data_IF_258056962091
#
_entry.id   IF_258056962091
#
_cell.length_a   1.000
_cell.length_b   1.000
_cell.length_c   1.000
_cell.angle_alpha   90.00
_cell.angle_beta   90.00
_cell.angle_gamma   90.00
#
_symmetry.space_group_name_H-M   'P 1'
#
loop_
_entity.id
_entity.type
_entity.pdbx_description
1 polymer ?
#
# COMPACT_ATOMS: atom_id res chain seq x y z
N UNK A 1 8.02 41.29 16.01
CA UNK A 1 7.08 42.64 14.61
C UNK A 1 8.48 42.37 13.54
N UNK A 2 8.66 41.40 12.47
CA UNK A 2 9.19 41.13 11.71
C UNK A 2 8.17 40.71 9.90
N UNK A 3 8.24 41.70 9.07
CA UNK A 3 7.54 41.42 8.22
C UNK A 3 8.08 40.90 7.08
N UNK A 4 6.84 39.51 6.81
CA UNK A 4 7.13 38.82 5.78
C UNK A 4 6.82 39.55 4.13
N UNK A 5 7.96 39.46 3.73
CA UNK A 5 7.85 39.91 1.98
C UNK A 5 7.78 38.91 1.18
N UNK A 6 6.13 38.81 0.54
CA UNK A 6 5.95 38.27 -0.60
C UNK A 6 7.20 38.64 -1.51
N UNK A 7 7.46 37.63 -2.18
CA UNK A 7 7.95 37.77 -3.48
C UNK A 7 7.22 37.01 -4.77
N UNK A 8 6.52 37.49 -5.79
CA UNK A 8 5.82 37.01 -7.23
C UNK A 8 6.59 37.38 -8.05
N UNK A 9 7.04 36.07 -8.52
CA UNK A 9 7.43 35.63 -10.31
C UNK A 9 6.34 35.76 -10.98
N UNK A 10 6.28 36.10 -12.05
CA UNK A 10 5.32 35.82 -12.76
C UNK A 10 6.43 35.31 -13.95
N UNK A 11 6.34 34.30 -15.18
CA UNK A 11 7.00 34.13 -15.81
C UNK A 11 5.89 33.56 -17.10
N UNK A 12 5.97 34.08 -18.40
CA UNK A 12 5.27 34.55 -19.42
C UNK A 12 5.48 33.38 -20.78
N UNK A 13 4.24 32.84 -21.00
CA UNK A 13 3.86 32.21 -21.88
C UNK A 13 5.08 32.33 -23.50
N UNK A 14 5.15 31.16 -24.10
CA UNK A 14 5.45 31.07 -25.49
C UNK A 14 4.97 30.33 -26.01
N UNK A 15 4.34 30.67 -26.95
CA UNK A 15 3.19 29.56 -27.83
C UNK A 15 4.02 29.96 -29.17
N UNK A 16 4.47 28.26 -29.55
CA UNK A 16 5.11 28.24 -31.20
C UNK A 16 4.25 27.42 -31.82
N UNK A 17 3.72 27.53 -32.55
CA UNK A 17 2.53 26.89 -33.38
C UNK A 17 3.02 26.77 -34.43
N UNK A 18 3.42 25.61 -35.10
CA UNK A 18 3.68 25.23 -36.52
C UNK A 18 2.79 23.89 -37.33
N UNK A 19 1.64 24.46 -37.98
CA UNK A 19 0.98 23.18 -39.01
C UNK A 19 1.92 23.52 -40.40
N UNK A 20 1.35 22.51 -40.83
CA UNK A 20 2.06 21.79 -42.06
C UNK A 20 1.33 20.37 -42.49
N UNK A 21 0.61 21.09 -43.77
CA UNK A 21 -0.40 20.29 -44.68
C UNK A 21 -0.09 19.50 -45.64
N UNK A 22 -0.76 18.12 -45.69
CA UNK A 22 -1.22 17.49 -47.08
C UNK A 22 0.33 16.78 -47.93
N UNK A 23 -0.51 15.35 -48.61
CA UNK A 23 -0.41 14.42 -49.18
C UNK A 23 -1.06 14.03 -49.36
N UNK A 24 -1.66 13.84 -50.57
CA UNK A 24 -3.53 13.09 -51.21
C UNK A 24 -2.41 12.47 -52.15
N UNK A 25 -2.82 11.35 -52.06
CA UNK A 25 -2.73 10.02 -53.39
C UNK A 25 -3.63 8.95 -52.94
N UNK A 26 -4.67 9.20 -54.34
CA UNK A 26 -5.99 8.20 -54.86
C UNK A 26 -5.30 6.84 -55.55
N UNK A 27 -6.24 5.85 -54.98
CA UNK A 27 -7.19 5.12 -56.27
C UNK A 27 -7.02 3.38 -55.55
N UNK A 28 -8.40 2.93 -55.64
CA UNK A 28 -9.18 2.58 -56.62
C UNK A 28 -8.53 0.35 -56.86
N UNK A 29 -9.35 -0.40 -56.05
CA UNK A 29 -10.73 -1.08 -56.78
C UNK A 29 -10.70 -2.10 -55.93
N UNK A 30 -12.06 -2.78 -55.48
CA UNK A 30 -13.15 -3.15 -55.54
C UNK A 30 -12.31 -4.84 -55.55
N UNK A 31 -12.67 -5.12 -54.15
CA UNK A 31 -14.26 -6.83 -55.13
C UNK A 31 -14.80 -6.99 -53.68
N UNK A 32 -15.79 -7.66 -53.32
CA UNK A 32 -16.78 -8.00 -52.51
C UNK A 32 -16.61 -9.53 -52.09
N UNK A 33 -16.69 -10.07 -50.52
CA UNK A 33 -17.38 -11.00 -50.25
C UNK A 33 -17.71 -11.14 -49.03
N UNK A 34 -19.08 -11.65 -48.30
CA UNK A 34 -19.56 -11.77 -47.11
C UNK A 34 -18.59 -12.42 -46.03
N UNK A 35 -19.33 -12.07 -44.72
CA UNK A 35 -19.89 -13.33 -44.17
C UNK A 35 -18.42 -12.77 -42.65
N UNK A 36 -18.95 -12.69 -41.16
CA UNK A 36 -19.45 -13.47 -40.41
C UNK A 36 -19.45 -12.61 -39.28
N UNK A 37 -20.15 -12.57 -38.48
CA UNK A 37 -20.53 -11.88 -37.04
C UNK A 37 -19.31 -12.10 -35.98
N UNK A 38 -18.61 -11.53 -35.65
CA UNK A 38 -17.80 -11.45 -34.41
C UNK A 38 -18.43 -9.96 -33.14
N UNK A 39 -18.37 -10.28 -32.26
CA UNK A 39 -18.83 -9.45 -30.63
C UNK A 39 -17.79 -9.02 -31.26
N UNK A 40 -18.25 -7.22 -31.26
CA UNK A 40 -17.09 -5.99 -30.72
C UNK A 40 -17.47 -5.82 -29.08
N UNK A 41 -15.64 -6.44 -28.48
CA UNK A 41 -15.78 -6.09 -27.24
C UNK A 41 -15.38 -4.65 -26.81
N UNK A 42 -16.10 -3.85 -26.96
CA UNK A 42 -15.16 -1.72 -26.66
C UNK A 42 -14.07 -2.36 -25.81
N UNK A 43 -13.05 -1.70 -26.73
CA UNK A 43 -11.54 -1.54 -26.00
C UNK A 43 -11.53 -0.28 -25.41
N UNK A 44 -11.78 0.23 -24.43
CA UNK A 44 -11.45 1.32 -23.73
C UNK A 44 -9.95 1.58 -23.55
N UNK A 45 -10.11 2.53 -24.90
CA UNK A 45 -8.44 3.15 -24.99
C UNK A 45 -8.22 3.64 -24.29
N UNK A 46 -7.26 3.01 -22.88
CA UNK A 46 -5.99 4.05 -22.51
C UNK A 46 -4.69 3.56 -23.45
N UNK A 47 -4.16 4.86 -24.04
CA UNK A 47 -2.84 4.71 -24.01
C UNK A 47 -1.97 3.67 -23.25
N UNK A 48 -1.92 1.88 -22.85
CA UNK A 48 -1.54 1.05 -22.35
C UNK A 48 0.38 1.42 -22.96
N UNK A 49 1.44 1.86 -22.34
CA UNK A 49 2.66 1.25 -22.34
C UNK A 49 2.56 -0.40 -22.80
N UNK A 50 2.84 -0.53 -24.01
CA UNK A 50 3.06 -2.62 -24.10
C UNK A 50 3.86 -3.01 -22.80
N UNK A 51 2.73 -3.57 -21.61
CA UNK A 51 3.41 -4.01 -20.88
C UNK A 51 4.22 -5.37 -21.22
N UNK A 52 5.05 -6.06 -21.25
CA UNK A 52 5.72 -6.81 -21.86
C UNK A 52 6.30 -7.85 -20.94
N UNK A 53 5.75 -9.20 -20.43
CA UNK A 53 5.60 -10.30 -19.83
C UNK A 53 6.82 -10.59 -19.68
N UNK A 54 7.85 -10.90 -20.99
CA UNK A 54 9.12 -11.11 -20.88
C UNK A 54 10.49 -10.18 -19.93
N UNK A 55 9.46 -8.85 -19.12
CA UNK A 55 10.20 -8.23 -18.22
C UNK A 55 10.44 -8.88 -16.67
N UNK A 56 11.53 -8.59 -16.36
CA UNK A 56 12.27 -9.15 -14.91
C UNK A 56 11.29 -8.53 -14.11
N UNK A 57 10.17 -9.18 -13.74
CA UNK A 57 9.47 -8.24 -11.62
C UNK A 57 10.64 -8.52 -10.83
N UNK A 58 10.50 -7.09 -10.42
CA UNK A 58 11.05 -6.50 -9.88
C UNK A 58 10.62 -6.79 -7.99
N UNK A 59 10.93 -7.83 -7.27
CA UNK A 59 10.72 -7.56 -5.89
C UNK A 59 11.28 -6.48 -5.34
N UNK A 60 10.02 -5.85 -3.96
CA UNK A 60 10.27 -5.09 -3.59
C UNK A 60 10.31 -5.58 -1.76
N UNK A 61 11.11 -5.66 -0.59
CA UNK A 61 10.97 -6.12 0.67
C UNK A 61 11.10 -4.60 1.68
N UNK A 62 11.28 -5.22 2.74
CA UNK A 62 11.36 -4.66 3.87
C UNK A 62 13.03 -5.34 4.64
N UNK A 63 13.24 -4.20 5.47
CA UNK A 63 14.67 -4.57 5.66
C UNK A 63 14.39 -6.15 6.78
N UNK A 64 15.52 -6.16 7.03
CA UNK A 64 15.18 -7.79 8.28
C UNK A 64 14.87 -7.15 9.81
N UNK A 65 14.68 -8.03 10.22
CA UNK A 65 13.94 -7.44 11.88
C UNK A 65 12.07 -6.78 11.58
N UNK A 66 11.76 -6.03 10.32
CA UNK A 66 10.26 -5.83 9.83
C UNK A 66 9.22 -6.96 10.59
N UNK A 67 8.60 -6.33 11.08
CA UNK A 67 7.29 -7.21 11.60
C UNK A 67 6.63 -7.32 10.31
N UNK A 68 6.53 -6.47 9.49
CA UNK A 68 5.91 -6.91 8.05
C UNK A 68 6.63 -7.78 7.10
N UNK A 69 7.79 -7.78 7.34
CA UNK A 69 8.65 -8.94 6.34
C UNK A 69 8.22 -10.16 6.89
N UNK A 70 8.42 -10.68 8.43
CA UNK A 70 7.96 -11.37 9.08
C UNK A 70 6.32 -12.24 8.83
N UNK A 71 5.33 -11.08 8.77
CA UNK A 71 4.02 -11.29 8.64
C UNK A 71 4.10 -11.62 6.70
N UNK A 72 4.74 -11.18 6.41
CA UNK A 72 4.59 -11.71 4.93
C UNK A 72 5.24 -13.32 4.54
N UNK A 73 6.27 -13.12 4.93
CA UNK A 73 7.02 -14.66 5.03
C UNK A 73 6.45 -15.44 5.61
N UNK A 74 5.94 -15.39 6.61
CA UNK A 74 5.00 -16.76 7.64
C UNK A 74 3.75 -16.70 6.81
N UNK A 75 2.96 -15.66 6.28
CA UNK A 75 1.27 -15.80 5.80
C UNK A 75 1.88 -16.50 4.62
N UNK A 76 2.81 -16.51 4.13
CA UNK A 76 3.07 -16.59 1.99
C UNK A 76 3.94 -18.09 2.20
N UNK A 77 4.15 -18.37 3.76
CA UNK A 77 4.82 -19.69 3.55
C UNK A 77 6.58 -19.21 2.45
N UNK A 78 6.65 -18.00 2.41
CA UNK A 78 8.02 -17.94 2.12
C UNK A 78 9.40 -18.19 3.01
N UNK A 79 9.41 -19.47 3.82
CA UNK A 79 10.54 -19.69 4.68
C UNK A 79 10.65 -21.08 4.10
N UNK A 80 11.98 -22.07 4.71
CA UNK A 80 12.13 -22.77 4.94
C UNK A 80 11.76 -24.04 5.84
N UNK A 81 12.27 -24.86 6.00
CA UNK A 81 11.54 -25.91 7.12
C UNK A 81 12.25 -25.46 8.35
N UNK A 82 12.98 -24.78 8.50
CA UNK A 82 13.33 -23.95 9.71
C UNK A 82 12.80 -22.82 10.00
N UNK A 83 12.13 -22.59 9.44
CA UNK A 83 11.29 -21.05 9.25
C UNK A 83 12.45 -19.48 9.00
N UNK A 84 13.38 -20.27 8.50
CA UNK A 84 13.87 -19.24 7.51
C UNK A 84 13.59 -18.24 6.26
N UNK A 85 13.82 -17.21 6.13
CA UNK A 85 13.35 -16.05 5.33
C UNK A 85 13.73 -16.38 4.12
N UNK A 86 12.87 -16.56 3.06
CA UNK A 86 13.41 -17.32 1.93
C UNK A 86 13.17 -16.25 1.11
N UNK A 87 12.67 -15.11 0.88
CA UNK A 87 12.82 -13.47 0.16
C UNK A 87 14.21 -13.82 -0.40
N UNK A 88 14.26 -13.81 -1.89
CA UNK A 88 15.46 -13.60 -2.54
C UNK A 88 15.90 -12.20 -2.81
N UNK A 89 17.46 -12.43 -2.92
CA UNK A 89 18.71 -11.67 -2.45
C UNK A 89 18.78 -10.66 -3.18
N UNK A 90 18.24 -10.71 -4.55
CA UNK A 90 17.92 -9.74 -5.25
C UNK A 90 16.68 -8.89 -4.96
N UNK A 91 15.91 -8.81 -4.36
CA UNK A 91 15.24 -8.38 -3.88
C UNK A 91 15.54 -7.18 -3.39
N UNK A 92 14.68 -5.38 -3.70
CA UNK A 92 15.22 -4.83 -3.35
C UNK A 92 15.06 -3.98 -1.84
N UNK A 93 15.69 -3.51 -1.47
CA UNK A 93 14.72 -3.43 0.26
C UNK A 93 15.18 -2.05 0.65
N UNK A 94 14.07 -2.15 1.30
CA UNK A 94 13.69 -0.51 2.05
C UNK A 94 12.91 -0.70 3.35
N UNK A 95 13.56 0.07 4.26
CA UNK A 95 12.85 0.41 5.96
C UNK A 95 11.43 1.30 6.08
N UNK A 96 11.50 1.62 4.75
CA UNK A 96 9.93 2.43 5.05
C UNK A 96 8.98 2.19 3.64
N UNK A 97 7.92 2.08 4.28
CA UNK A 97 6.80 1.97 3.50
C UNK A 97 6.54 2.79 2.79
N UNK A 98 6.39 3.86 2.92
CA UNK A 98 6.16 5.21 1.79
C UNK A 98 7.30 4.87 0.80
N UNK A 99 8.35 4.73 0.85
CA UNK A 99 9.52 4.16 -0.16
C UNK A 99 9.21 3.16 -0.37
N UNK A 100 8.63 2.07 -0.11
CA UNK A 100 8.15 1.11 -0.84
C UNK A 100 6.99 1.23 -1.92
N UNK A 101 6.09 2.33 -1.40
CA UNK A 101 4.68 2.87 -2.18
C UNK A 101 5.72 3.37 -3.29
N UNK A 102 6.46 4.42 -2.65
CA UNK A 102 6.80 5.15 -4.23
C UNK A 102 7.65 4.03 -5.10
N UNK A 103 8.73 3.20 -4.94
CA UNK A 103 9.28 2.33 -5.66
C UNK A 103 8.32 1.69 -6.66
N UNK A 104 7.07 0.92 -5.95
CA UNK A 104 6.19 0.10 -7.07
C UNK A 104 5.49 1.01 -7.73
N UNK A 105 5.44 2.42 -7.11
CA UNK A 105 4.42 3.35 -8.01
C UNK A 105 5.14 4.02 -9.40
N UNK A 106 7.01 4.04 -9.31
CA UNK A 106 7.11 4.46 -10.36
C UNK A 106 7.57 3.33 -11.30
N UNK A 107 7.70 1.73 -10.73
CA UNK A 107 8.09 1.01 -12.08
C UNK A 107 6.84 -0.38 -12.02
N UNK A 108 6.37 -0.07 -13.26
CA UNK A 108 5.18 -1.34 -13.70
C UNK A 108 5.45 -2.47 -12.87
N UNK A 109 6.92 -2.75 -12.93
CA UNK A 109 7.39 -4.30 -13.23
C UNK A 109 7.35 -4.66 -11.55
N UNK A 110 7.15 -3.63 -10.39
CA UNK A 110 7.55 -3.61 -9.04
C UNK A 110 6.11 -4.65 -8.58
N UNK A 111 6.62 -5.52 -7.69
CA UNK A 111 5.55 -5.46 -6.68
C UNK A 111 6.40 -5.69 -5.16
N UNK A 112 5.62 -5.22 -4.34
CA UNK A 112 5.82 -5.06 -2.72
C UNK A 112 4.92 -5.33 -2.07
N UNK A 113 5.15 -5.23 -0.47
CA UNK A 113 4.13 -5.46 0.36
C UNK A 113 3.36 -4.73 1.70
N UNK A 114 2.55 -4.22 2.00
CA UNK A 114 2.24 -2.98 3.12
C UNK A 114 1.44 -3.95 4.02
N UNK A 115 0.83 -3.09 5.06
CA UNK A 115 -0.06 -3.31 5.81
C UNK A 115 -1.14 -2.27 5.41
N UNK A 116 -2.43 -2.83 5.51
CA UNK A 116 -3.59 -2.57 4.76
C UNK A 116 -3.96 -0.90 5.19
N UNK A 117 -3.70 -1.01 6.35
CA UNK A 117 -4.13 0.58 7.42
C UNK A 117 -2.85 1.73 6.40
N UNK A 118 -1.89 1.09 5.83
CA UNK A 118 -1.04 1.56 5.23
C UNK A 118 -1.14 2.46 3.64
N UNK A 119 -1.71 1.50 2.76
CA UNK A 119 -2.29 1.61 1.69
C UNK A 119 -3.05 2.66 1.16
N UNK A 120 -2.04 3.07 -0.11
CA UNK A 120 -2.63 4.46 -0.75
C UNK A 120 -2.82 3.88 -2.38
N UNK A 121 -3.96 4.21 -2.42
CA UNK A 121 -4.92 3.59 -3.67
C UNK A 121 -4.49 4.54 -4.55
N UNK A 122 -4.26 5.57 -4.50
CA UNK A 122 -3.80 6.91 -5.26
C UNK A 122 -2.66 6.78 -5.92
N UNK A 123 -1.13 5.91 -5.50
CA UNK A 123 -0.09 5.33 -5.39
C UNK A 123 0.01 4.11 -6.33
N UNK A 124 -0.19 3.29 -5.56
CA UNK A 124 -0.30 1.43 -5.84
C UNK A 124 -1.92 1.08 -6.11
N UNK A 125 -1.41 0.01 -6.61
CA UNK A 125 -2.69 -1.25 -7.18
C UNK A 125 -2.58 -2.37 -5.46
N UNK A 126 -3.73 -2.68 -5.06
CA UNK A 126 -3.74 -3.81 -4.28
C UNK A 126 -4.09 -4.78 -5.14
N UNK A 127 -3.07 -6.04 -5.20
CA UNK A 127 -3.75 -6.76 -5.58
C UNK A 127 -4.65 -8.28 -4.99
N UNK A 128 -5.64 -8.60 -5.51
CA UNK A 128 -6.17 -10.04 -4.95
C UNK A 128 -5.29 -11.05 -4.30
N UNK A 129 -6.15 -11.75 -3.44
CA UNK A 129 -5.41 -13.05 -2.82
C UNK A 129 -6.23 -14.06 -3.05
N UNK A 130 -6.08 -15.12 -4.02
CA UNK A 130 -7.22 -16.12 -4.31
C UNK A 130 -8.51 -15.48 -4.60
N UNK A 131 -8.76 -14.44 -5.62
CA UNK A 131 -9.49 -13.46 -6.02
C UNK A 131 -10.47 -12.67 -4.99
N UNK A 132 -10.08 -12.59 -4.14
CA UNK A 132 -10.49 -11.91 -2.49
C UNK A 132 -9.59 -10.49 -2.37
N UNK A 133 -10.53 -9.42 -2.22
CA UNK A 133 -9.96 -8.10 -2.11
C UNK A 133 -9.16 -8.04 -0.43
N UNK A 134 -8.48 -7.37 -0.37
CA UNK A 134 -8.14 -6.80 1.03
C UNK A 134 -8.91 -5.59 1.42
N UNK A 135 -10.00 -5.93 2.20
CA UNK A 135 -10.87 -4.95 2.96
C UNK A 135 -10.89 -5.06 4.31
N UNK A 136 -11.77 -4.36 5.07
CA UNK A 136 -11.96 -4.94 6.56
C UNK A 136 -13.17 -5.95 6.94
N UNK A 137 -13.69 -5.50 5.53
CA UNK A 137 -15.32 -6.81 6.02
C UNK A 137 -14.14 -7.82 5.35
N UNK A 138 -13.87 -8.23 4.47
CA UNK A 138 -13.20 -9.54 3.68
C UNK A 138 -11.79 -10.43 5.19
N UNK A 139 -11.50 -9.44 5.89
CA UNK A 139 -10.79 -9.56 6.97
C UNK A 139 -11.82 -10.89 7.97
N UNK A 140 -12.78 -9.53 8.46
CA UNK A 140 -13.12 -9.41 9.78
C UNK A 140 -14.42 -11.00 9.47
N UNK A 141 -14.91 -11.23 8.52
CA UNK A 141 -15.90 -11.97 7.79
C UNK A 141 -14.33 -13.41 7.31
N UNK A 142 -13.49 -13.41 7.69
CA UNK A 142 -12.23 -14.56 7.12
C UNK A 142 -12.17 -15.10 5.69
N UNK A 143 -12.90 -14.24 4.66
CA UNK A 143 -12.44 -14.64 3.44
C UNK A 143 -11.45 -14.04 3.05
N UNK A 144 -10.95 -12.98 3.56
CA UNK A 144 -9.57 -12.52 3.29
C UNK A 144 -8.70 -13.22 3.96
N UNK A 145 -7.60 -14.57 3.75
CA UNK A 145 -6.76 -15.20 4.36
C UNK A 145 -5.55 -14.79 5.30
N UNK A 146 -5.41 -13.75 4.32
CA UNK A 146 -3.88 -12.98 4.54
C UNK A 146 -3.87 -11.83 6.06
N UNK A 147 -4.05 -12.31 6.72
CA UNK A 147 -3.79 -11.32 8.00
C UNK A 147 -3.62 -11.76 9.11
N UNK A 148 -3.32 -11.39 10.19
CA UNK A 148 -2.82 -11.60 11.72
C UNK A 148 -3.25 -10.50 12.56
N UNK A 149 -3.59 -10.56 13.57
CA UNK A 149 -3.48 -9.29 14.83
C UNK A 149 -2.02 -8.96 14.64
N UNK A 150 -2.08 -7.36 15.15
CA UNK A 150 -0.96 -7.00 15.63
C UNK A 150 -0.98 -7.05 17.31
N UNK A 151 0.76 -7.58 17.89
CA UNK A 151 0.25 -7.97 19.58
C UNK A 151 0.98 -6.30 19.81
N UNK A 152 0.40 -6.06 21.08
CA UNK A 152 1.44 -5.50 22.14
C UNK A 152 2.02 -6.27 23.38
N UNK A 153 3.28 -5.96 23.95
CA UNK A 153 3.95 -6.53 24.77
C UNK A 153 4.50 -5.40 25.33
N UNK A 154 4.13 -6.08 27.08
CA UNK A 154 4.69 -5.00 28.33
C UNK A 154 5.70 -6.26 28.92
N UNK A 155 6.39 -5.57 29.79
CA UNK A 155 7.42 -6.28 30.43
C UNK A 155 6.79 -7.13 31.57
N UNK A 156 6.81 -7.96 31.82
CA UNK A 156 5.44 -8.91 32.62
C UNK A 156 5.70 -8.03 33.86
N UNK A 157 6.53 -7.58 34.48
CA UNK A 157 7.04 -6.88 35.95
C UNK A 157 7.52 -5.79 36.25
N UNK A 158 6.49 -5.04 35.34
CA UNK A 158 6.59 -3.47 34.91
C UNK A 158 5.33 -2.93 35.87
N UNK A 159 6.30 -1.94 36.76
CA UNK A 159 5.89 -1.10 37.64
C UNK A 159 5.09 0.44 37.08
N UNK A 160 5.79 0.31 36.08
CA UNK A 160 5.34 1.88 35.30
C UNK A 160 3.66 1.84 34.87
N UNK A 161 3.39 2.82 36.09
CA UNK A 161 2.03 3.14 35.52
C UNK A 161 1.38 4.03 34.37
N UNK A 162 2.14 4.66 33.67
CA UNK A 162 2.01 5.35 32.59
C UNK A 162 1.75 4.31 31.39
N UNK A 163 2.94 3.04 31.48
CA UNK A 163 2.54 2.08 30.40
C UNK A 163 1.09 1.19 30.45
N UNK A 164 1.11 0.86 32.17
CA UNK A 164 0.19 0.38 32.03
C UNK A 164 -1.66 0.82 31.67
N UNK A 165 -1.58 2.13 31.79
CA UNK A 165 -2.63 3.30 31.24
C UNK A 165 -2.67 3.70 29.98
N UNK A 166 -1.25 3.62 29.16
CA UNK A 166 -1.24 3.10 27.55
C UNK A 166 -2.25 2.26 27.20
N UNK A 167 -1.81 0.87 28.13
CA UNK A 167 -2.31 -0.46 27.33
C UNK A 167 -3.89 -0.25 27.86
N UNK A 168 -4.21 0.25 28.95
CA UNK A 168 -5.55 0.63 28.92
C UNK A 168 -6.01 2.04 27.99
N UNK A 169 -5.59 2.49 27.72
CA UNK A 169 -5.84 3.26 26.84
C UNK A 169 -6.29 2.47 25.39
N UNK A 170 -5.26 1.60 24.65
CA UNK A 170 -5.31 1.00 23.73
C UNK A 170 -6.22 0.37 23.14
N UNK A 171 -6.50 -0.72 24.52
CA UNK A 171 -7.59 -1.69 24.65
C UNK A 171 -9.12 -1.10 25.13
N UNK A 172 -9.36 0.61 24.50
CA UNK A 172 -10.47 0.90 25.18
C UNK A 172 -11.31 1.06 23.81
N UNK A 173 -12.50 2.01 23.86
CA UNK A 173 -13.83 2.25 23.21
C UNK A 173 -12.57 3.38 22.10
N UNK A 174 -12.07 4.46 22.85
CA UNK A 174 -11.42 5.59 22.21
C UNK A 174 -10.10 5.14 21.53
N UNK A 175 -9.30 4.63 22.05
CA UNK A 175 -8.11 3.78 21.63
C UNK A 175 -8.58 2.96 20.13
N UNK A 176 -9.30 1.98 20.55
CA UNK A 176 -9.99 1.45 19.18
C UNK A 176 -10.85 2.16 18.43
N UNK A 177 -11.34 3.52 18.02
CA UNK A 177 -11.51 4.14 17.34
C UNK A 177 -10.30 4.88 16.44
N UNK A 178 -9.03 5.35 17.48
CA UNK A 178 -7.76 5.49 16.65
C UNK A 178 -7.53 4.72 16.10
N UNK A 179 -7.22 3.47 16.05
CA UNK A 179 -7.26 2.00 15.22
C UNK A 179 -8.14 2.02 13.94
N UNK A 180 -9.55 2.69 14.22
CA UNK A 180 -10.33 2.44 12.78
C UNK A 180 -9.86 3.65 12.12
N UNK A 181 -9.65 4.88 12.62
CA UNK A 181 -9.74 5.97 11.99
C UNK A 181 -7.81 6.09 11.09
N UNK A 182 -7.45 5.08 11.61
CA UNK A 182 -6.14 4.89 10.78
C UNK A 182 -6.22 3.92 9.52
N UNK A 183 -7.43 3.55 9.32
CA UNK A 183 -7.69 2.16 8.31
C UNK A 183 -7.49 0.52 8.99
N UNK A 184 -6.91 0.37 9.88
CA UNK A 184 -7.08 -0.96 10.79
C UNK A 184 -8.35 -1.28 11.07
N UNK A 185 -8.40 -2.61 11.81
CA UNK A 185 -9.27 -3.07 12.37
C UNK A 185 -9.21 -3.14 13.60
N UNK A 186 -10.41 -2.62 14.36
CA UNK A 186 -10.72 -2.39 15.76
C UNK A 186 -10.87 -3.78 16.57
N UNK A 187 -10.58 -4.11 17.70
CA UNK A 187 -11.17 -5.20 18.69
C UNK A 187 -12.25 -4.53 19.31
N UNK A 188 -13.43 -5.39 18.51
CA UNK A 188 -14.44 -5.90 19.35
C UNK A 188 -15.08 -5.85 20.83
N UNK A 189 -15.91 -5.08 21.28
CA UNK A 189 -16.65 -5.81 22.94
C UNK A 189 -15.46 -5.02 23.67
N UNK A 190 -14.97 -3.46 23.44
CA UNK A 190 -14.11 -3.09 24.56
C UNK A 190 -15.07 -2.27 25.29
N UNK A 191 -14.38 -1.90 26.76
CA UNK A 191 -15.08 -0.71 27.18
C UNK A 191 -14.30 0.79 27.11
N UNK A 192 -15.22 1.88 27.70
CA UNK A 192 -14.79 3.45 27.68
C UNK A 192 -13.36 3.43 28.82
N UNK A 193 -12.87 4.21 27.78
CA UNK A 193 -11.35 4.66 28.99
C UNK A 193 -11.81 5.09 30.18
N UNK A 194 -11.01 4.27 31.00
CA UNK A 194 -11.59 4.82 32.57
C UNK A 194 -10.03 5.07 33.28
N UNK A 195 -8.94 5.32 32.17
CA UNK A 195 -7.64 5.49 32.84
C UNK A 195 -7.51 6.65 33.73
N UNK A 196 -6.53 6.78 34.41
CA UNK A 196 -5.89 7.65 35.37
C UNK A 196 -5.34 8.81 34.94
N UNK A 197 -4.54 8.43 33.78
CA UNK A 197 -3.37 9.64 32.76
C UNK A 197 -2.59 9.91 33.93
N UNK A 198 -1.79 8.80 34.27
CA UNK A 198 -0.43 8.89 35.72
C UNK A 198 0.32 9.63 35.17
N UNK A 199 1.04 10.35 35.86
CA UNK A 199 2.46 11.28 35.52
C UNK A 199 3.34 10.47 35.19
N UNK A 200 4.50 10.56 34.11
CA UNK A 200 5.74 10.06 33.45
C UNK A 200 5.49 9.96 32.61
N UNK A 201 6.56 9.04 31.89
CA UNK A 201 6.55 8.85 30.62
C UNK A 201 6.47 6.93 30.71
N UNK A 202 6.33 6.74 29.48
CA UNK A 202 6.99 5.43 28.87
C UNK A 202 7.60 5.70 27.46
N UNK A 203 8.52 4.30 26.99
CA UNK A 203 9.09 4.19 25.56
C UNK A 203 8.16 3.47 24.93
N UNK A 204 8.16 3.52 23.75
CA UNK A 204 7.19 2.96 22.93
C UNK A 204 8.01 2.34 21.49
N UNK A 205 8.30 1.37 21.42
CA UNK A 205 9.13 0.66 20.10
C UNK A 205 8.27 -0.16 19.28
N UNK A 206 8.70 0.02 17.98
CA UNK A 206 7.40 -1.15 17.33
C UNK A 206 7.84 -1.06 15.59
N UNK A 207 6.90 -1.32 14.98
CA UNK A 207 7.28 -1.37 13.57
C UNK A 207 6.85 -0.05 13.21
N UNK A 208 7.22 0.28 12.52
CA UNK A 208 6.22 1.51 11.18
C UNK A 208 5.33 1.82 10.46
N UNK A 209 4.69 -0.02 10.72
CA UNK A 209 3.40 -0.49 9.86
C UNK A 209 2.39 -0.57 10.83
N UNK A 210 2.84 -0.55 12.28
CA UNK A 210 1.38 -0.14 12.77
C UNK A 210 1.32 1.26 13.55
#
# INVERSE_FOLDING_TARGET
KMKMKKFIAVLATVSMVAAMAAGCGSSSDDTSAEGDAAATTEEDGGESGSWDAANMITAVTREEGSGTRGAFTELFGVVDEEDNDMITLDAQTTNSTSVMMTTVSENEYAIGYISLGSLDESLVKAVKIDGVDATAENIENGTYKVSRPFNVAVKPDSDNAVAADFMAFIMSTEGQQVVSDEGYIPVADVEAYAGSAPEGSCVVGGSSSV
#
